data_IF_109410546900
#
_entry.id   IF_109410546900
#
_cell.length_a   1.000
_cell.length_b   1.000
_cell.length_c   1.000
_cell.angle_alpha   90.00
_cell.angle_beta   90.00
_cell.angle_gamma   90.00
#
_symmetry.space_group_name_H-M   'P 1'
#
loop_
_entity.id
_entity.type
_entity.pdbx_description
1 polymer ?
#
# COMPACT_ATOMS: atom_id res chain seq x y z
N UNK A 1 13.50 -24.09 19.42
CA UNK A 1 12.62 -24.23 18.33
C UNK A 1 13.10 -23.67 17.01
N UNK A 2 13.49 -23.73 16.04
CA UNK A 2 14.03 -23.42 15.24
C UNK A 2 12.84 -23.02 13.95
N UNK A 3 13.12 -21.99 12.89
CA UNK A 3 12.46 -21.44 11.93
C UNK A 3 13.38 -21.98 10.83
N UNK A 4 13.06 -23.39 9.92
CA UNK A 4 13.82 -23.29 8.51
C UNK A 4 13.45 -22.56 7.43
N UNK A 5 14.33 -22.46 6.56
CA UNK A 5 14.00 -22.17 5.37
C UNK A 5 13.74 -23.42 4.20
N UNK A 6 12.82 -23.10 3.15
CA UNK A 6 12.84 -23.86 2.65
C UNK A 6 14.02 -24.05 1.02
N UNK A 7 14.12 -25.02 0.73
CA UNK A 7 15.52 -25.03 -0.48
C UNK A 7 14.55 -24.93 -1.51
N UNK A 8 13.75 -24.83 -2.02
CA UNK A 8 12.99 -24.32 -3.09
C UNK A 8 12.90 -23.21 -3.26
N UNK A 9 11.93 -22.41 -2.61
CA UNK A 9 11.27 -20.99 -2.69
C UNK A 9 11.61 -20.12 -1.61
N UNK A 10 12.50 -20.70 -0.85
CA UNK A 10 13.11 -19.67 0.58
C UNK A 10 12.12 -19.35 1.44
N UNK A 11 10.90 -19.52 1.41
CA UNK A 11 10.00 -19.34 2.43
C UNK A 11 10.29 -19.85 3.82
N UNK A 12 9.48 -19.13 4.80
CA UNK A 12 10.12 -19.98 5.98
C UNK A 12 9.29 -21.53 6.90
N UNK A 13 9.76 -22.22 7.44
CA UNK A 13 9.06 -23.46 7.52
C UNK A 13 8.92 -24.05 8.82
N UNK A 14 7.74 -23.95 9.39
CA UNK A 14 7.26 -24.06 11.02
C UNK A 14 7.47 -25.35 11.20
N UNK A 15 7.87 -25.85 12.70
CA UNK A 15 7.89 -26.83 13.04
C UNK A 15 6.09 -27.58 12.72
N UNK A 16 6.61 -29.00 12.13
CA UNK A 16 5.18 -29.32 12.43
C UNK A 16 4.85 -29.31 10.69
N UNK A 17 5.36 -28.64 9.49
CA UNK A 17 5.44 -28.26 8.64
C UNK A 17 6.33 -28.56 7.48
N UNK A 18 5.36 -29.36 6.34
CA UNK A 18 6.38 -29.68 4.86
C UNK A 18 7.38 -31.43 5.05
N UNK A 19 8.25 -31.51 4.73
CA UNK A 19 8.78 -32.61 4.00
C UNK A 19 10.38 -32.45 3.92
N UNK A 20 11.35 -33.23 4.74
CA UNK A 20 12.68 -33.37 4.98
C UNK A 20 12.53 -34.53 3.87
N UNK A 21 13.85 -34.48 3.00
CA UNK A 21 14.03 -35.04 2.39
C UNK A 21 15.79 -35.24 2.65
N UNK A 22 16.27 -36.77 3.12
CA UNK A 22 18.18 -36.97 3.23
C UNK A 22 18.02 -36.87 1.65
N UNK A 23 19.66 -36.77 1.56
CA UNK A 23 20.02 -37.71 -0.13
C UNK A 23 21.12 -38.33 0.71
N UNK A 24 21.63 -39.12 -0.17
CA UNK A 24 23.11 -39.99 0.39
C UNK A 24 24.34 -39.59 1.03
N UNK A 25 24.65 -38.23 0.04
CA UNK A 25 25.35 -37.46 0.71
C UNK A 25 25.26 -37.03 2.10
N UNK A 26 24.25 -37.21 3.08
CA UNK A 26 24.28 -36.90 4.25
C UNK A 26 23.36 -35.19 4.08
N UNK A 27 23.20 -34.84 2.59
CA UNK A 27 22.40 -33.21 2.67
C UNK A 27 20.85 -33.70 2.61
N UNK A 28 20.50 -32.23 4.22
CA UNK A 28 19.37 -32.29 3.98
C UNK A 28 18.48 -31.20 2.92
N UNK A 29 17.56 -31.52 2.73
CA UNK A 29 16.63 -30.80 1.76
C UNK A 29 15.44 -30.41 2.54
N UNK A 30 15.25 -29.25 2.48
CA UNK A 30 13.66 -29.19 3.58
C UNK A 30 12.81 -28.17 2.53
N UNK A 31 11.45 -28.82 2.63
CA UNK A 31 10.45 -28.45 1.99
C UNK A 31 9.50 -27.77 2.37
N UNK A 32 8.85 -26.74 2.32
CA UNK A 32 7.52 -26.26 2.72
C UNK A 32 6.21 -26.79 2.74
N UNK A 33 6.27 -27.29 1.35
CA UNK A 33 5.09 -27.92 0.59
C UNK A 33 5.20 -28.91 -0.55
N UNK A 34 4.35 -29.85 -1.08
CA UNK A 34 4.27 -30.74 -1.88
C UNK A 34 4.67 -29.80 -2.88
N UNK A 35 3.99 -28.99 -3.32
CA UNK A 35 4.44 -28.05 -4.70
C UNK A 35 6.14 -28.12 -4.71
N UNK A 36 6.70 -27.51 -3.78
CA UNK A 36 8.71 -27.47 -3.64
C UNK A 36 8.95 -28.72 -3.45
N UNK A 37 8.70 -29.57 -3.38
CA UNK A 37 9.21 -31.13 -3.51
C UNK A 37 8.82 -31.88 -4.70
N UNK A 38 7.63 -31.49 -5.28
CA UNK A 38 7.38 -32.29 -6.52
C UNK A 38 8.34 -31.86 -7.57
N UNK A 39 8.52 -30.42 -7.56
CA UNK A 39 9.64 -29.35 -8.08
C UNK A 39 10.86 -29.80 -8.09
N UNK A 40 11.54 -30.35 -6.96
CA UNK A 40 12.95 -30.56 -6.89
C UNK A 40 12.78 -32.10 -7.98
N UNK A 41 11.83 -33.02 -7.30
CA UNK A 41 11.87 -34.13 -7.77
C UNK A 41 11.98 -34.57 -9.34
N UNK A 42 11.08 -33.04 -9.99
CA UNK A 42 11.35 -33.14 -11.34
C UNK A 42 12.12 -31.84 -11.77
N UNK A 43 13.34 -32.22 -10.67
CA UNK A 43 14.85 -31.63 -11.17
C UNK A 43 14.60 -29.99 -11.75
N UNK A 44 13.68 -29.35 -11.27
CA UNK A 44 13.05 -27.95 -11.76
C UNK A 44 14.52 -26.85 -10.93
N UNK A 45 15.12 -26.13 -11.75
CA UNK A 45 15.94 -25.40 -11.10
C UNK A 45 15.49 -24.07 -10.43
N UNK A 46 15.69 -24.00 -9.32
CA UNK A 46 14.79 -22.47 -8.51
C UNK A 46 14.96 -21.15 -9.23
N UNK A 47 15.87 -21.12 -9.83
CA UNK A 47 16.66 -19.76 -10.28
C UNK A 47 15.51 -19.50 -11.53
N UNK A 48 15.25 -20.49 -12.25
CA UNK A 48 14.34 -20.60 -14.26
C UNK A 48 13.30 -20.64 -13.14
N UNK A 49 12.66 -20.05 -11.95
CA UNK A 49 11.18 -20.43 -11.72
C UNK A 49 11.16 -19.34 -11.33
N UNK A 50 9.99 -18.50 -11.68
CA UNK A 50 9.65 -17.06 -11.72
C UNK A 50 9.37 -16.49 -9.69
N UNK A 51 8.48 -17.49 -9.70
CA UNK A 51 7.78 -17.03 -8.46
C UNK A 51 8.57 -17.12 -7.07
N UNK A 52 9.96 -17.94 -7.12
CA UNK A 52 10.69 -18.62 -6.01
C UNK A 52 11.30 -17.42 -5.88
N UNK A 53 12.05 -17.10 -4.00
CA UNK A 53 12.80 -16.08 -3.94
C UNK A 53 14.25 -16.01 -4.49
N UNK A 54 14.66 -17.78 -5.19
CA UNK A 54 16.05 -17.53 -5.65
C UNK A 54 16.00 -16.79 -7.34
N UNK A 55 14.76 -17.17 -8.20
CA UNK A 55 14.53 -16.31 -9.25
C UNK A 55 14.51 -14.62 -8.70
N UNK A 56 14.03 -14.36 -7.75
CA UNK A 56 13.55 -13.10 -7.60
C UNK A 56 14.84 -12.04 -7.34
N UNK A 57 15.94 -12.59 -6.49
CA UNK A 57 17.35 -12.25 -6.82
C UNK A 57 18.40 -12.42 -7.58
N UNK A 58 18.43 -13.38 -8.20
CA UNK A 58 18.99 -13.33 -9.87
C UNK A 58 18.69 -12.72 -10.99
N UNK A 59 17.76 -12.30 -10.88
CA UNK A 59 16.72 -11.16 -11.76
C UNK A 59 16.74 -10.04 -11.19
N UNK A 60 17.26 -9.48 -10.29
CA UNK A 60 17.41 -7.88 -9.59
C UNK A 60 16.34 -7.32 -9.21
N UNK A 61 15.11 -8.86 -8.99
CA UNK A 61 13.49 -8.28 -8.21
C UNK A 61 13.74 -7.92 -6.99
N UNK A 62 14.62 -8.14 -5.70
CA UNK A 62 14.68 -8.03 -4.40
C UNK A 62 16.31 -7.21 -4.27
N UNK A 63 16.43 -6.86 -3.61
CA UNK A 63 17.44 -6.41 -2.63
C UNK A 63 18.47 -7.17 -2.58
N UNK A 64 19.31 -7.02 -2.75
CA UNK A 64 20.51 -8.51 -2.74
C UNK A 64 21.62 -7.75 -1.67
N UNK A 65 22.18 -7.06 -1.77
CA UNK A 65 23.42 -6.75 -1.20
C UNK A 65 22.83 -5.38 -0.21
N UNK A 66 22.83 -5.97 0.91
CA UNK A 66 22.33 -5.03 2.44
C UNK A 66 23.23 -5.33 3.54
N UNK A 67 23.36 -4.17 3.99
CA UNK A 67 24.44 -4.61 5.59
C UNK A 67 23.48 -5.69 6.72
N UNK A 68 21.79 -5.39 6.32
CA UNK A 68 21.05 -5.54 7.12
C UNK A 68 21.12 -7.06 6.97
N UNK A 69 21.50 -7.51 5.99
CA UNK A 69 21.35 -9.31 5.87
C UNK A 69 22.55 -9.75 6.99
N UNK A 70 23.19 -9.06 6.79
CA UNK A 70 24.80 -9.87 7.70
C UNK A 70 24.23 -10.05 9.40
N UNK A 71 23.22 -9.25 10.22
CA UNK A 71 22.64 -9.68 11.02
C UNK A 71 21.96 -11.24 11.59
N UNK A 72 21.37 -11.62 10.37
CA UNK A 72 20.85 -13.12 10.22
C UNK A 72 21.96 -14.18 9.46
N UNK A 73 23.15 -14.28 10.14
CA UNK A 73 24.16 -15.01 10.06
C UNK A 73 23.94 -16.35 10.97
N UNK A 74 24.51 -17.48 10.69
CA UNK A 74 24.26 -18.42 11.15
C UNK A 74 25.64 -18.46 12.31
N UNK A 75 25.23 -18.54 13.51
CA UNK A 75 26.50 -18.52 14.85
C UNK A 75 26.78 -20.07 15.24
N UNK A 76 28.08 -20.58 15.31
CA UNK A 76 28.79 -21.86 15.32
C UNK A 76 29.32 -21.77 16.59
N UNK A 77 29.66 -20.93 17.27
CA UNK A 77 30.07 -20.50 18.26
C UNK A 77 28.90 -20.29 19.57
N UNK A 78 28.27 -20.80 20.69
CA UNK A 78 27.47 -19.94 21.60
C UNK A 78 28.20 -19.37 22.09
N UNK A 79 27.50 -18.51 22.51
CA UNK A 79 28.23 -17.35 23.53
C UNK A 79 27.41 -17.35 25.00
N UNK A 80 27.77 -17.75 26.30
CA UNK A 80 27.23 -17.35 28.09
C UNK A 80 25.85 -16.41 27.89
N UNK A 81 24.85 -16.60 28.21
CA UNK A 81 23.88 -16.23 28.35
C UNK A 81 24.41 -14.78 29.25
N UNK A 82 23.98 -13.32 29.00
CA UNK A 82 23.80 -12.51 29.51
C UNK A 82 22.50 -11.58 29.46
N UNK A 83 21.27 -11.50 30.39
CA UNK A 83 20.63 -10.51 30.47
C UNK A 83 20.37 -9.34 29.48
N UNK A 84 21.31 -8.18 30.19
CA UNK A 84 21.72 -7.09 29.65
C UNK A 84 21.73 -7.15 27.64
N UNK A 85 22.86 -8.31 27.56
CA UNK A 85 22.66 -8.31 25.84
C UNK A 85 21.94 -8.99 24.95
N UNK A 86 21.09 -9.72 25.68
CA UNK A 86 19.87 -10.27 25.32
C UNK A 86 18.67 -9.39 24.92
N UNK A 87 17.89 -8.35 25.96
CA UNK A 87 17.70 -6.95 26.24
C UNK A 87 17.99 -6.33 24.96
N UNK A 88 19.25 -5.53 24.75
CA UNK A 88 19.92 -4.99 23.84
C UNK A 88 19.85 -5.60 22.55
N UNK A 89 19.78 -6.94 22.59
CA UNK A 89 19.51 -7.61 21.08
C UNK A 89 18.44 -7.78 20.97
N UNK A 90 17.56 -7.91 21.41
CA UNK A 90 15.82 -7.89 21.43
C UNK A 90 15.21 -6.72 20.39
N UNK A 91 16.09 -5.57 21.00
CA UNK A 91 15.81 -4.08 20.64
C UNK A 91 16.18 -3.82 19.10
N UNK A 92 17.74 -4.12 19.29
CA UNK A 92 18.10 -3.87 17.81
C UNK A 92 17.29 -4.69 16.49
N UNK A 93 17.51 -6.06 16.39
CA UNK A 93 16.50 -6.47 16.22
C UNK A 93 15.10 -6.21 15.56
N UNK A 94 14.88 -5.56 16.68
CA UNK A 94 13.12 -4.54 16.01
C UNK A 94 13.56 -3.82 14.81
N UNK A 95 14.66 -3.17 15.73
CA UNK A 95 15.22 -1.51 14.85
C UNK A 95 15.48 -2.17 13.17
N UNK A 96 16.26 -2.85 13.08
CA UNK A 96 17.01 -3.79 11.95
C UNK A 96 15.92 -4.17 10.87
N UNK A 97 14.80 -5.00 11.50
CA UNK A 97 13.99 -5.32 10.30
C UNK A 97 13.40 -3.80 10.15
N UNK A 98 12.73 -2.88 11.00
CA UNK A 98 11.84 -2.00 10.27
C UNK A 98 13.16 -0.86 9.26
N UNK A 99 14.34 -0.87 9.31
CA UNK A 99 15.10 -0.25 8.49
C UNK A 99 15.60 -1.30 7.35
N UNK A 100 15.09 -2.85 7.28
CA UNK A 100 15.25 -3.49 6.16
C UNK A 100 14.20 -3.46 5.26
N UNK A 101 13.00 -3.45 6.04
CA UNK A 101 11.76 -3.42 5.67
C UNK A 101 11.39 -1.82 4.66
N UNK A 102 12.30 -0.96 4.98
CA UNK A 102 12.25 0.44 4.70
C UNK A 102 12.77 0.43 3.48
N UNK A 103 14.02 0.04 3.14
CA UNK A 103 15.15 -0.24 2.27
C UNK A 103 14.51 -1.18 1.69
N UNK A 104 13.92 -1.86 1.24
CA UNK A 104 12.69 -3.37 0.69
C UNK A 104 12.00 -2.52 -0.38
N UNK A 105 11.15 -1.66 0.72
CA UNK A 105 9.89 -1.11 -0.06
C UNK A 105 10.64 -0.18 -0.92
N UNK A 106 11.49 0.98 -0.57
CA UNK A 106 12.58 2.00 -1.16
C UNK A 106 12.59 1.44 -2.81
N UNK A 107 13.32 0.18 -2.91
CA UNK A 107 13.73 -0.69 -4.18
C UNK A 107 13.06 -1.26 -4.84
N UNK A 108 11.85 -1.46 -4.39
CA UNK A 108 10.83 -1.97 -5.07
C UNK A 108 9.87 -1.01 -5.77
N UNK A 109 9.85 0.66 -4.68
CA UNK A 109 8.83 1.42 -5.42
C UNK A 109 9.68 2.19 -6.79
N UNK A 110 11.15 2.13 -6.25
CA UNK A 110 12.03 2.66 -7.35
C UNK A 110 12.19 1.74 -8.85
N UNK A 111 11.90 0.62 -8.43
CA UNK A 111 12.03 -0.36 -9.98
C UNK A 111 10.28 0.29 -10.77
N UNK A 112 9.24 -0.07 -9.68
CA UNK A 112 8.11 0.02 -9.96
C UNK A 112 7.83 1.49 -11.02
N UNK A 113 8.54 2.53 -10.44
CA UNK A 113 8.41 3.88 -10.89
C UNK A 113 8.72 3.61 -12.37
N UNK A 114 10.03 3.40 -12.58
CA UNK A 114 10.11 3.28 -14.43
C UNK A 114 8.90 2.70 -15.13
N UNK A 115 8.08 1.57 -14.58
CA UNK A 115 6.84 1.20 -15.40
C UNK A 115 5.85 2.03 -15.63
N UNK A 116 6.15 2.68 -14.53
CA UNK A 116 4.77 4.23 -15.04
C UNK A 116 5.38 4.83 -16.24
N UNK A 117 6.37 5.42 -16.87
CA UNK A 117 6.86 6.25 -17.38
C UNK A 117 6.75 5.03 -18.67
N UNK A 118 6.94 3.87 -18.97
CA UNK A 118 6.42 2.78 -19.94
C UNK A 118 4.72 3.36 -20.62
N UNK A 119 4.24 2.98 -19.24
CA UNK A 119 2.80 3.01 -19.35
C UNK A 119 2.47 4.33 -19.91
N UNK A 120 2.33 5.49 -19.09
CA UNK A 120 2.31 6.87 -20.10
C UNK A 120 2.42 6.75 -21.42
N UNK A 121 3.50 6.52 -21.71
CA UNK A 121 4.16 6.56 -22.88
C UNK A 121 3.33 5.80 -24.28
N UNK A 122 2.75 4.39 -23.80
CA UNK A 122 1.94 3.30 -24.27
C UNK A 122 0.50 4.08 -24.46
N UNK A 123 0.39 5.04 -23.30
CA UNK A 123 -1.21 5.25 -23.47
C UNK A 123 -1.16 6.59 -24.04
N UNK A 124 0.00 7.35 -24.31
CA UNK A 124 -0.44 8.64 -25.31
C UNK A 124 -0.66 7.98 -26.92
N UNK A 125 0.66 6.61 -27.27
CA UNK A 125 0.76 6.05 -28.77
C UNK A 125 -1.25 5.73 -28.28
N UNK A 126 -1.91 4.77 -27.65
CA UNK A 126 -2.65 4.41 -27.78
C UNK A 126 -3.80 4.94 -28.36
N UNK A 127 -3.96 6.32 -27.19
CA UNK A 127 -5.02 7.66 -27.38
C UNK A 127 -5.28 8.07 -29.00
N UNK A 128 -3.73 8.55 -29.20
CA UNK A 128 -2.98 9.07 -30.72
C UNK A 128 -3.70 8.38 -32.11
N UNK A 129 -3.39 6.86 -31.58
CA UNK A 129 -3.98 5.71 -32.90
C UNK A 129 -5.20 5.17 -32.88
N UNK A 130 -5.72 5.72 -31.68
CA UNK A 130 -7.21 5.30 -31.54
C UNK A 130 -8.04 6.39 -30.85
N UNK A 131 -8.15 7.04 -31.95
CA UNK A 131 -8.25 8.77 -31.67
C UNK A 131 -10.15 8.69 -32.16
N UNK A 132 -9.82 7.83 -33.45
CA UNK A 132 -11.84 7.96 -33.85
C UNK A 132 -12.33 7.12 -32.84
N UNK A 133 -12.20 6.25 -31.56
CA UNK A 133 -12.58 5.69 -30.81
C UNK A 133 -13.54 6.09 -29.94
N UNK A 134 -12.73 7.69 -29.71
CA UNK A 134 -13.23 8.36 -28.61
C UNK A 134 -14.01 9.71 -28.92
N UNK A 135 -15.40 9.39 -28.27
CA UNK A 135 -16.03 11.02 -29.04
C UNK A 135 -15.01 12.62 -28.41
N UNK A 136 -15.44 13.25 -29.15
CA UNK A 136 -13.99 14.01 -28.97
C UNK A 136 -14.68 14.82 -27.64
N UNK A 137 -13.57 15.06 -26.82
CA UNK A 137 -14.26 15.85 -25.09
C UNK A 137 -15.04 16.93 -25.31
N UNK A 138 -14.79 17.67 -26.44
CA UNK A 138 -15.81 19.15 -26.62
C UNK A 138 -17.30 18.48 -27.18
N UNK A 139 -17.27 17.02 -27.40
CA UNK A 139 -18.81 16.92 -27.32
C UNK A 139 -19.88 17.22 -26.32
N UNK A 140 -18.85 16.51 -25.34
CA UNK A 140 -19.67 16.64 -23.90
C UNK A 140 -19.32 17.56 -23.34
N UNK A 141 -18.31 18.87 -23.30
CA UNK A 141 -18.73 20.05 -23.39
C UNK A 141 -19.57 20.74 -23.56
N UNK A 142 -20.05 20.46 -24.85
CA UNK A 142 -21.18 21.32 -25.36
C UNK A 142 -22.61 20.92 -24.92
N UNK A 143 -22.80 19.84 -24.73
CA UNK A 143 -23.56 19.63 -24.06
C UNK A 143 -23.85 19.55 -22.18
N UNK A 144 -22.79 19.66 -21.37
CA UNK A 144 -22.70 20.10 -20.41
C UNK A 144 -23.32 22.02 -20.18
N UNK A 145 -22.10 22.52 -21.20
CA UNK A 145 -22.78 24.25 -21.49
C UNK A 145 -24.08 24.33 -21.77
N UNK A 146 -24.52 24.17 -22.73
CA UNK A 146 -25.80 23.95 -22.68
C UNK A 146 -26.94 23.68 -21.88
N UNK A 147 -26.42 22.65 -20.86
CA UNK A 147 -27.71 22.48 -19.62
C UNK A 147 -27.05 23.33 -18.87
N UNK A 148 -25.95 23.80 -18.75
CA UNK A 148 -25.76 25.61 -17.56
C UNK A 148 -26.33 26.62 -18.02
N UNK A 149 -26.52 26.82 -19.11
CA UNK A 149 -26.65 27.73 -19.97
C UNK A 149 -28.22 27.54 -19.90
N UNK A 150 -29.01 26.47 -19.99
CA UNK A 150 -30.39 26.51 -19.89
C UNK A 150 -30.77 26.55 -18.43
N UNK A 151 -29.78 25.77 -17.80
CA UNK A 151 -30.14 26.21 -15.63
C UNK A 151 -29.71 27.64 -15.40
N UNK A 152 -29.29 28.33 -16.14
CA UNK A 152 -29.34 29.99 -15.90
C UNK A 152 -30.32 30.39 -16.70
N UNK A 153 -30.99 30.10 -17.62
CA UNK A 153 -32.22 30.70 -18.19
C UNK A 153 -33.54 30.47 -17.27
N UNK A 154 -33.37 29.56 -16.64
CA UNK A 154 -34.02 29.02 -16.46
C UNK A 154 -34.14 29.67 -14.60
N UNK A 155 -33.33 30.10 -14.41
CA UNK A 155 -32.87 30.94 -13.25
C UNK A 155 -33.31 32.08 -13.50
N UNK A 156 -33.60 33.01 -14.50
CA UNK A 156 -33.64 34.31 -14.79
C UNK A 156 -35.21 34.17 -15.40
N UNK A 157 -35.92 33.34 -15.35
CA UNK A 157 -37.65 33.15 -15.85
C UNK A 157 -38.26 33.11 -15.14
N UNK A 158 -37.54 32.53 -13.53
CA UNK A 158 -38.70 32.65 -12.49
C UNK A 158 -38.32 34.12 -12.42
N UNK A 159 -39.63 34.91 -12.53
CA UNK A 159 -39.78 36.27 -12.44
C UNK A 159 -40.05 36.40 -10.58
N UNK A 160 -39.38 36.39 -9.86
CA UNK A 160 -39.23 36.60 -8.48
C UNK A 160 -39.94 38.29 -8.54
N UNK A 161 -41.09 38.38 -7.63
CA UNK A 161 -41.42 39.64 -7.60
C UNK A 161 -40.51 40.51 -6.80
N UNK A 162 -39.92 41.79 -7.28
CA UNK A 162 -38.86 42.64 -6.48
C UNK A 162 -39.05 42.75 -5.15
N UNK A 163 -38.88 41.80 -4.11
CA UNK A 163 -38.90 42.40 -2.85
C UNK A 163 -38.15 43.11 -2.69
N UNK A 164 -38.53 44.84 -2.70
CA UNK A 164 -37.16 46.16 -2.36
C UNK A 164 -37.00 45.40 -0.77
N UNK A 165 -35.80 45.22 -1.03
CA UNK A 165 -34.66 45.01 -0.22
C UNK A 165 -34.65 46.49 1.27
N UNK A 166 -35.28 46.54 2.08
CA UNK A 166 -34.87 47.38 3.02
C UNK A 166 -33.62 46.13 4.32
N UNK A 167 -32.97 47.79 4.00
CA UNK A 167 -31.30 47.30 4.75
C UNK A 167 -31.71 47.21 6.45
N UNK A 168 -31.47 46.32 6.82
CA UNK A 168 -31.88 46.20 8.59
C UNK A 168 -30.18 46.53 9.06
N UNK A 169 -29.61 47.33 9.65
CA UNK A 169 -28.38 47.21 10.35
C UNK A 169 -27.99 45.76 11.23
N UNK A 170 -26.81 45.07 10.96
CA UNK A 170 -27.10 44.12 11.66
C UNK A 170 -26.89 44.18 13.26
N UNK A 171 -26.36 44.85 13.83
CA UNK A 171 -26.86 45.21 14.93
C UNK A 171 -27.75 45.23 15.81
N UNK A 172 -28.71 45.77 15.00
CA UNK A 172 -30.51 45.82 15.76
C UNK A 172 -30.99 44.73 15.53
N UNK A 173 -30.60 43.55 14.75
CA UNK A 173 -31.03 42.07 14.90
C UNK A 173 -30.80 41.73 15.78
N UNK A 174 -29.29 41.25 16.15
CA UNK A 174 -28.50 40.81 17.45
C UNK A 174 -29.53 40.73 18.54
N UNK A 175 -29.46 42.10 18.59
CA UNK A 175 -30.36 42.68 19.83
C UNK A 175 -31.59 42.29 20.03
N UNK A 176 -32.26 42.40 18.98
CA UNK A 176 -33.70 41.55 18.84
C UNK A 176 -34.23 40.12 19.73
N UNK A 177 -32.70 39.82 18.65
CA UNK A 177 -32.65 38.34 19.03
C UNK A 177 -32.19 37.83 20.43
N UNK A 178 -31.17 38.48 20.77
CA UNK A 178 -31.32 38.72 22.31
C UNK A 178 -31.81 38.92 23.07
N UNK A 179 -32.74 39.99 22.97
CA UNK A 179 -33.70 40.13 23.84
C UNK A 179 -35.08 39.26 23.49
N UNK A 180 -35.11 38.15 22.45
CA UNK A 180 -36.15 37.27 22.68
C UNK A 180 -35.35 36.06 23.27
N UNK A 181 -34.75 35.80 23.67
CA UNK A 181 -34.06 34.69 24.39
C UNK A 181 -33.81 34.61 25.60
N UNK A 182 -35.29 35.06 26.25
CA UNK A 182 -35.14 34.96 27.69
C UNK A 182 -35.38 33.58 28.63
N UNK A 183 -33.72 33.55 29.44
CA UNK A 183 -33.41 32.44 30.54
C UNK A 183 -35.29 32.15 30.77
N UNK A 184 -35.42 30.62 30.81
CA UNK A 184 -36.28 30.77 31.78
C UNK A 184 -36.78 28.87 31.84
N UNK A 185 -35.97 27.80 31.25
CA UNK A 185 -36.04 26.79 31.35
C UNK A 185 -34.58 26.00 31.69
N UNK A 186 -33.75 26.23 32.84
CA UNK A 186 -32.67 25.67 33.11
C UNK A 186 -32.78 25.63 34.84
N UNK A 187 -33.58 24.49 35.41
CA UNK A 187 -33.80 24.70 36.61
C UNK A 187 -34.66 23.32 36.97
N UNK A 188 -33.96 21.95 35.95
CA UNK A 188 -34.97 20.96 36.35
C UNK A 188 -33.73 19.32 36.17
N UNK A 189 -32.67 19.63 35.95
CA UNK A 189 -31.50 18.68 35.97
C UNK A 189 -30.25 18.51 36.81
N UNK A 190 -30.68 19.01 38.77
CA UNK A 190 -30.48 18.93 39.56
C UNK A 190 -30.89 17.72 40.25
N UNK A 191 -31.18 16.87 40.59
CA UNK A 191 -31.69 15.85 41.50
C UNK A 191 -31.87 14.71 41.22
#
# INVERSE_FOLDING_TARGET
>A
MRIDTCYFCSSKIYPGHGVHFVRNDCKIFKFCRGKCHKAFKKKKNPRKVAWTKAYRKAHGKELTIDPSFEFEKRRNVPVKYNRDTWQKAIGAIKKVTEIKQRRENHFVMERLRKGREVEIQMDVKDVQRNMSLIRSPAAGLKERRAKEEAEEAALMDEDLPEEKITYVDARELEKKLEEGLGEGDLEMLES
#
